data_IF_290020297472
#
_entry.id   IF_290020297472
#
_cell.length_a   1.000
_cell.length_b   1.000
_cell.length_c   1.000
_cell.angle_alpha   90.00
_cell.angle_beta   90.00
_cell.angle_gamma   90.00
#
_symmetry.space_group_name_H-M   'P 1'
#
loop_
_entity.id
_entity.type
_entity.pdbx_description
1 polymer ?
#
# COMPACT_ATOMS: atom_id res chain seq x y z
N UNK A 1 12.84 27.38 -11.24
CA UNK A 1 12.40 25.98 -10.66
C UNK A 1 13.57 25.31 -11.52
N UNK A 2 14.43 24.58 -10.79
CA UNK A 2 15.19 24.06 -11.20
C UNK A 2 14.97 22.59 -10.93
N UNK A 3 14.59 21.80 -12.37
CA UNK A 3 14.00 20.38 -12.37
C UNK A 3 15.52 19.32 -12.36
N UNK A 4 16.06 19.31 -11.25
CA UNK A 4 17.76 18.33 -10.79
C UNK A 4 16.81 16.85 -11.08
N UNK A 5 16.21 16.36 -12.38
CA UNK A 5 16.37 15.20 -12.29
C UNK A 5 17.25 14.26 -12.09
N UNK A 6 17.54 13.88 -10.62
CA UNK A 6 19.00 13.05 -10.40
C UNK A 6 18.67 11.76 -10.72
N UNK A 7 19.63 11.02 -12.10
CA UNK A 7 19.21 9.72 -12.17
C UNK A 7 19.25 9.25 -10.80
N UNK A 8 18.65 8.11 -10.81
CA UNK A 8 19.09 7.11 -9.52
C UNK A 8 20.33 6.59 -10.26
N UNK A 9 20.96 5.94 -9.67
CA UNK A 9 22.20 5.09 -9.78
C UNK A 9 22.72 4.36 -8.84
N UNK A 10 22.99 3.06 -8.76
CA UNK A 10 23.82 1.97 -8.38
C UNK A 10 23.66 1.06 -9.21
N UNK A 11 24.89 0.70 -10.00
CA UNK A 11 25.29 -0.75 -10.51
C UNK A 11 26.51 -1.17 -9.76
N UNK A 12 25.51 -2.10 -9.36
CA UNK A 12 26.43 -3.26 -8.44
C UNK A 12 27.79 -3.95 -9.68
N UNK A 13 28.82 -4.38 -8.69
CA UNK A 13 29.86 -5.06 -9.69
C UNK A 13 29.20 -6.48 -9.66
N UNK A 14 29.83 -6.99 -11.42
CA UNK A 14 29.27 -8.30 -11.60
C UNK A 14 29.96 -9.42 -10.57
N UNK A 15 28.87 -10.34 -10.19
CA UNK A 15 29.20 -11.76 -9.96
C UNK A 15 30.64 -12.71 -10.56
N UNK A 16 31.54 -12.68 -9.88
CA UNK A 16 32.23 -13.37 -11.02
C UNK A 16 32.48 -14.69 -10.69
N UNK A 17 33.54 -15.86 -10.97
CA UNK A 17 33.38 -17.35 -10.27
C UNK A 17 33.56 -17.33 -9.21
N UNK A 18 31.95 -17.48 -8.52
CA UNK A 18 31.41 -17.57 -6.56
C UNK A 18 30.78 -18.60 -6.86
N UNK A 19 31.80 -19.44 -5.76
CA UNK A 19 30.76 -20.98 -5.35
C UNK A 19 29.14 -20.60 -5.26
N UNK A 20 28.89 -21.56 -5.21
CA UNK A 20 26.97 -21.66 -5.37
C UNK A 20 26.30 -20.95 -4.43
N UNK A 21 26.98 -21.76 -3.45
CA UNK A 21 26.41 -21.39 -2.10
C UNK A 21 26.48 -19.77 -1.50
N UNK A 22 27.82 -19.11 -1.50
CA UNK A 22 27.72 -17.63 -1.15
C UNK A 22 27.11 -16.78 -2.84
N UNK A 23 26.63 -17.31 -4.19
CA UNK A 23 25.89 -16.56 -5.34
C UNK A 23 24.43 -16.80 -4.09
N UNK A 24 24.25 -18.29 -3.86
CA UNK A 24 23.01 -18.18 -3.11
C UNK A 24 22.61 -16.92 -2.50
N UNK A 25 23.35 -16.63 -0.98
CA UNK A 25 23.51 -15.67 0.08
C UNK A 25 23.33 -14.69 -0.46
N UNK A 26 24.14 -14.37 -1.04
CA UNK A 26 24.29 -12.70 -2.52
C UNK A 26 22.92 -12.57 -2.79
N UNK A 27 21.93 -13.37 -3.30
CA UNK A 27 20.96 -13.28 -3.91
C UNK A 27 19.58 -13.14 -2.93
N UNK A 28 19.90 -14.05 -1.56
CA UNK A 28 18.79 -13.54 -0.56
C UNK A 28 19.09 -12.71 -0.06
N UNK A 29 20.20 -11.99 0.54
CA UNK A 29 20.58 -10.19 0.30
C UNK A 29 20.17 -9.26 0.23
N UNK A 30 20.30 -9.53 -1.45
CA UNK A 30 19.42 -8.61 -2.10
C UNK A 30 18.32 -8.74 -2.15
N UNK A 31 17.66 -9.45 -2.05
CA UNK A 31 16.36 -9.70 -1.69
C UNK A 31 15.77 -8.83 -0.79
N UNK A 32 16.32 -9.22 0.38
CA UNK A 32 15.91 -8.56 1.77
C UNK A 32 16.50 -7.16 1.81
N UNK A 33 17.10 -6.86 1.09
CA UNK A 33 17.51 -5.36 1.08
C UNK A 33 16.23 -4.55 0.34
N UNK A 34 15.92 -5.57 -1.26
CA UNK A 34 14.98 -4.99 -2.20
C UNK A 34 13.52 -4.98 -1.28
N UNK A 35 13.57 -5.92 -0.56
CA UNK A 35 11.92 -5.80 0.60
C UNK A 35 12.21 -4.93 1.26
N UNK A 36 13.12 -4.51 1.73
CA UNK A 36 13.81 -3.27 3.24
C UNK A 36 13.02 -1.90 2.55
N UNK A 37 13.89 -2.22 1.36
CA UNK A 37 13.90 -0.76 0.42
C UNK A 37 12.01 -0.05 0.37
N UNK A 38 11.37 -1.11 0.10
CA UNK A 38 9.72 -1.34 -0.27
C UNK A 38 9.13 -0.54 1.45
N UNK A 39 9.79 -1.33 1.97
CA UNK A 39 8.92 -0.74 3.31
C UNK A 39 9.29 0.48 3.62
N UNK A 40 10.63 1.22 3.19
CA UNK A 40 10.88 2.01 3.40
C UNK A 40 9.90 3.02 2.42
N UNK A 41 9.59 2.64 1.81
CA UNK A 41 8.83 3.55 0.27
C UNK A 41 7.08 3.62 0.78
N UNK A 42 6.92 2.49 1.86
CA UNK A 42 5.54 2.27 2.17
C UNK A 42 5.54 3.61 3.58
N UNK A 43 6.77 3.35 4.21
CA UNK A 43 6.47 4.29 5.15
C UNK A 43 6.89 5.79 4.47
N UNK A 44 7.72 6.20 3.86
CA UNK A 44 7.65 7.56 3.17
C UNK A 44 6.60 8.17 1.97
N UNK A 45 5.76 6.97 2.03
CA UNK A 45 4.23 7.40 1.42
C UNK A 45 3.51 7.63 2.51
N UNK A 46 3.59 6.91 3.48
CA UNK A 46 2.95 7.28 4.83
C UNK A 46 2.97 8.78 5.48
N UNK A 47 4.44 8.73 5.92
CA UNK A 47 4.80 9.98 6.23
C UNK A 47 4.80 11.09 5.52
N UNK A 48 4.59 11.06 4.31
CA UNK A 48 4.15 12.07 2.72
C UNK A 48 3.16 12.97 3.37
N UNK A 49 1.67 11.82 3.88
CA UNK A 49 0.40 12.15 4.00
C UNK A 49 0.31 12.68 5.28
N UNK A 50 0.84 12.17 6.31
CA UNK A 50 1.18 12.88 7.80
C UNK A 50 1.75 14.54 7.44
N UNK A 51 2.60 15.05 7.09
CA UNK A 51 3.18 15.64 6.81
C UNK A 51 2.41 17.00 5.55
N UNK A 52 1.63 16.56 4.90
CA UNK A 52 0.58 17.01 3.94
C UNK A 52 -0.42 17.33 4.85
N UNK A 53 -1.21 16.49 5.94
CA UNK A 53 -2.28 16.75 6.40
C UNK A 53 -2.06 17.86 7.59
N UNK A 54 -0.52 17.59 8.00
CA UNK A 54 -0.78 18.91 9.12
C UNK A 54 -0.24 19.97 8.39
N UNK A 55 0.43 20.51 7.15
CA UNK A 55 0.71 21.71 6.86
C UNK A 55 -0.60 22.15 6.80
N UNK A 56 -2.26 21.44 5.80
CA UNK A 56 -3.44 21.55 6.14
C UNK A 56 -3.94 22.10 7.41
N UNK A 57 -3.69 21.55 8.18
CA UNK A 57 -4.26 21.86 9.66
C UNK A 57 -3.97 23.49 9.84
N UNK A 58 -2.32 23.43 10.08
CA UNK A 58 -1.93 24.60 10.25
C UNK A 58 -1.99 25.95 9.46
N UNK A 59 -2.29 25.52 8.06
CA UNK A 59 -2.66 26.72 7.05
C UNK A 59 -4.21 27.04 7.55
N UNK A 60 -5.32 26.13 7.86
CA UNK A 60 -6.37 26.50 8.24
C UNK A 60 -6.63 27.24 9.58
N UNK A 61 -5.47 26.79 10.74
CA UNK A 61 -5.42 27.32 12.13
C UNK A 61 -5.05 29.09 11.60
N UNK A 62 -3.82 29.24 11.27
CA UNK A 62 -3.53 30.32 10.68
C UNK A 62 -4.68 31.02 10.04
N UNK A 63 -5.30 30.89 8.77
CA UNK A 63 -6.82 31.46 8.59
C UNK A 63 -7.26 31.98 8.78
N UNK A 64 -8.07 31.22 10.13
CA UNK A 64 -8.71 31.40 11.20
C UNK A 64 -8.55 32.39 12.17
N UNK A 65 -6.98 32.40 12.49
CA UNK A 65 -6.66 33.89 13.04
C UNK A 65 -6.26 35.46 12.40
N UNK A 66 -6.30 35.00 11.09
CA UNK A 66 -6.41 36.10 10.11
C UNK A 66 -7.73 36.52 9.72
N UNK A 67 -8.89 36.11 10.00
CA UNK A 67 -10.47 36.42 9.52
C UNK A 67 -10.86 35.26 8.46
N UNK A 68 -12.17 35.66 8.61
CA UNK A 68 -12.92 34.72 7.34
C UNK A 68 -12.66 34.99 6.02
N UNK A 69 -11.90 35.98 5.70
CA UNK A 69 -10.99 36.46 3.60
C UNK A 69 -10.04 35.25 3.75
N UNK A 70 -9.19 35.03 4.89
CA UNK A 70 -8.02 34.63 4.96
C UNK A 70 -8.15 32.97 4.45
N UNK A 71 -9.08 32.61 4.48
CA UNK A 71 -9.27 31.06 4.22
C UNK A 71 -9.96 30.68 2.84
N UNK A 72 -8.43 29.77 2.40
CA UNK A 72 -8.83 29.35 0.86
C UNK A 72 -10.26 28.80 0.70
N UNK A 73 -10.50 28.50 -0.48
CA UNK A 73 -11.61 27.93 -0.87
C UNK A 73 -11.85 26.33 -0.63
N UNK A 74 -13.01 25.90 0.18
CA UNK A 74 -13.11 24.27 -0.02
C UNK A 74 -12.44 23.69 -1.16
N UNK A 75 -13.00 23.97 -2.32
CA UNK A 75 -12.54 23.77 -3.56
C UNK A 75 -10.78 23.19 -4.40
N UNK A 76 -10.55 24.33 -3.68
CA UNK A 76 -8.78 24.72 -3.64
C UNK A 76 -8.01 24.12 -2.60
N UNK A 77 -8.61 23.49 -1.96
CA UNK A 77 -7.74 22.84 -0.85
C UNK A 77 -7.65 21.44 -1.39
N UNK A 78 -6.50 21.04 -1.48
CA UNK A 78 -6.24 19.33 -1.93
C UNK A 78 -6.48 18.58 -0.88
N UNK A 79 -6.97 17.61 -0.89
CA UNK A 79 -6.83 16.38 -0.36
C UNK A 79 -5.35 15.62 0.25
N UNK A 80 -4.66 15.52 1.54
CA UNK A 80 -3.23 15.14 1.97
C UNK A 80 -2.82 14.12 0.62
N UNK A 81 -3.60 13.08 0.88
CA UNK A 81 -3.13 12.01 0.31
C UNK A 81 -2.77 11.85 -1.30
N UNK A 82 -3.87 12.78 -2.33
CA UNK A 82 -3.40 13.25 -3.44
C UNK A 82 -2.70 13.89 -3.58
N UNK A 83 -2.19 15.08 -2.84
CA UNK A 83 -0.78 15.89 -2.30
C UNK A 83 0.29 15.10 -2.68
N UNK A 84 0.12 14.05 -1.72
CA UNK A 84 1.31 12.79 -1.21
C UNK A 84 1.80 12.26 -3.06
N UNK A 85 0.97 11.71 -3.24
CA UNK A 85 0.16 11.45 -4.14
C UNK A 85 1.56 12.26 -5.66
N UNK A 86 0.90 13.10 -6.20
CA UNK A 86 1.73 14.09 -7.35
C UNK A 86 3.24 14.20 -6.70
N UNK A 87 3.29 14.43 -5.61
CA UNK A 87 4.89 14.65 -4.40
C UNK A 87 5.51 13.57 -5.34
N UNK A 88 4.80 12.27 -4.96
CA UNK A 88 5.94 11.21 -5.45
C UNK A 88 5.93 10.74 -6.57
N UNK A 89 5.34 11.04 -7.87
CA UNK A 89 5.09 11.22 -9.17
C UNK A 89 6.30 11.73 -9.41
N UNK A 90 6.25 12.71 -9.10
CA UNK A 90 7.74 14.08 -9.06
C UNK A 90 8.73 13.46 -8.89
N UNK A 91 9.02 13.06 -7.70
CA UNK A 91 9.85 12.68 -6.65
C UNK A 91 10.68 11.17 -7.46
N UNK A 92 9.96 10.71 -8.00
CA UNK A 92 10.45 9.15 -8.20
C UNK A 92 10.25 8.11 -9.21
N UNK A 93 9.34 9.43 -10.30
CA UNK A 93 9.29 9.09 -11.72
C UNK A 93 8.25 8.40 -11.98
N UNK A 94 7.58 8.16 -10.79
CA UNK A 94 6.15 6.89 -10.99
C UNK A 94 4.85 7.29 -11.48
N UNK A 95 4.00 6.12 -12.18
CA UNK A 95 3.25 6.43 -12.55
C UNK A 95 2.22 6.82 -11.67
N UNK A 96 1.23 7.72 -12.20
CA UNK A 96 0.27 7.86 -11.04
C UNK A 96 -0.71 7.19 -10.51
N UNK A 97 -1.00 5.74 -11.43
CA UNK A 97 -1.49 4.63 -10.89
C UNK A 97 -0.78 4.44 -9.54
N UNK A 98 0.55 3.66 -10.11
CA UNK A 98 1.82 3.15 -8.88
C UNK A 98 2.17 4.29 -7.66
N UNK A 99 2.06 5.18 -7.93
CA UNK A 99 1.85 6.57 -6.17
C UNK A 99 1.06 6.64 -5.91
N UNK A 100 -0.52 6.10 -6.50
CA UNK A 100 -1.66 6.52 -5.70
C UNK A 100 -1.77 4.89 -4.89
N UNK A 101 -1.17 3.76 -5.61
CA UNK A 101 -1.54 2.50 -4.71
C UNK A 101 -0.39 2.75 -3.65
N UNK A 102 0.50 2.74 -3.87
CA UNK A 102 1.99 3.44 -2.52
C UNK A 102 1.23 4.20 -1.27
N UNK A 103 0.82 5.48 -1.80
CA UNK A 103 -0.06 5.93 -0.50
C UNK A 103 -1.27 5.60 0.11
N UNK A 104 -1.86 4.61 -0.88
CA UNK A 104 -2.97 4.08 0.09
C UNK A 104 -2.80 2.83 0.52
N UNK A 105 -1.41 2.33 0.24
CA UNK A 105 -1.10 0.93 0.73
C UNK A 105 -0.28 1.42 2.41
N UNK A 106 0.83 2.34 1.91
CA UNK A 106 1.41 3.25 3.10
C UNK A 106 0.57 3.65 3.68
N UNK A 107 -0.22 4.25 3.96
CA UNK A 107 -1.58 4.70 4.92
C UNK A 107 -2.30 3.61 5.67
N UNK A 108 -2.56 2.33 4.97
CA UNK A 108 -3.53 1.13 5.43
C UNK A 108 -2.52 0.79 6.47
N UNK A 109 -1.47 0.26 5.52
CA UNK A 109 -0.05 -0.78 6.91
C UNK A 109 0.15 0.15 7.81
N UNK A 110 0.45 1.50 7.89
CA UNK A 110 0.53 2.12 9.57
C UNK A 110 -0.40 2.67 10.07
N UNK A 111 -1.95 2.44 9.54
CA UNK A 111 -2.42 2.96 10.40
C UNK A 111 -3.87 1.87 11.27
N UNK A 112 -3.79 0.83 10.42
CA UNK A 112 -4.72 0.15 10.25
C UNK A 112 -4.49 -1.68 10.09
N UNK A 113 -3.40 -1.46 9.58
CA UNK A 113 -2.46 -3.23 9.75
C UNK A 113 -1.36 -3.37 10.06
N UNK A 114 -1.79 -3.57 11.36
CA UNK A 114 -0.18 -3.78 12.04
C UNK A 114 0.82 -4.94 11.91
N UNK A 115 0.07 -6.08 11.52
CA UNK A 115 0.86 -7.37 11.12
C UNK A 115 1.04 -7.30 10.05
N UNK A 116 0.60 -6.96 9.16
CA UNK A 116 1.33 -6.67 7.61
C UNK A 116 2.43 -5.62 7.69
N UNK A 117 2.55 -4.81 8.60
CA UNK A 117 2.99 -3.59 9.18
C UNK A 117 4.56 -4.54 9.80
N UNK A 118 4.53 -5.56 10.67
CA UNK A 118 5.65 -6.01 11.05
C UNK A 118 6.71 -6.80 10.16
N UNK A 119 5.69 -7.94 8.92
CA UNK A 119 6.11 -8.66 8.24
C UNK A 119 6.85 -7.71 7.09
N UNK A 120 6.67 -6.55 6.33
CA UNK A 120 7.11 -5.82 6.05
C UNK A 120 8.46 -5.14 6.60
N UNK A 121 8.10 -4.65 7.30
CA UNK A 121 9.70 -3.91 7.86
C UNK A 121 10.47 -5.32 8.41
N UNK A 122 9.73 -6.18 8.69
CA UNK A 122 11.17 -7.27 8.51
C UNK A 122 11.59 -8.19 7.08
N UNK A 123 11.29 -7.31 5.82
CA UNK A 123 11.41 -7.93 4.69
C UNK A 123 11.22 -9.40 4.21
N UNK A 124 10.22 -9.99 4.87
CA UNK A 124 9.93 -10.94 4.78
C UNK A 124 8.25 -11.04 3.14
N UNK A 125 7.80 -9.80 3.10
CA UNK A 125 6.99 -9.89 2.07
C UNK A 125 7.40 -8.76 0.77
N UNK A 126 7.46 -9.35 -0.86
CA UNK A 126 8.19 -8.13 -1.43
C UNK A 126 7.13 -6.73 -1.55
N UNK A 127 7.11 -5.72 -1.77
CA UNK A 127 6.81 -4.48 -1.85
C UNK A 127 5.50 -4.91 -2.32
N UNK A 128 5.17 -5.45 -3.72
CA UNK A 128 4.03 -5.13 -4.57
C UNK A 128 2.85 -5.97 -4.02
N UNK A 129 3.35 -7.43 -2.92
CA UNK A 129 2.62 -8.30 -2.60
C UNK A 129 2.06 -7.47 -1.34
N UNK A 130 2.49 -6.47 -0.48
CA UNK A 130 2.23 -5.80 0.58
C UNK A 130 1.12 -5.27 0.26
N UNK A 131 1.33 -4.21 -1.18
CA UNK A 131 0.66 -3.17 -1.66
C UNK A 131 -0.65 -3.77 -2.09
N UNK A 132 -0.62 -5.32 -2.80
CA UNK A 132 -1.72 -6.22 -3.45
C UNK A 132 -2.78 -6.23 -1.77
N UNK A 133 -2.35 -6.73 -1.17
CA UNK A 133 -2.74 -6.83 0.44
C UNK A 133 -3.34 -5.30 0.83
N UNK A 134 -2.59 -4.60 0.87
CA UNK A 134 -3.25 -3.63 1.70
C UNK A 134 -3.86 -3.09 1.24
N UNK A 135 -3.82 -2.56 -0.27
CA UNK A 135 -5.14 -1.85 -0.86
C UNK A 135 -6.30 -2.76 -1.15
N UNK A 136 -6.67 -4.13 -0.91
CA UNK A 136 -7.65 -4.42 -0.89
C UNK A 136 -8.01 -5.10 0.55
N UNK A 137 -7.41 -4.93 1.67
CA UNK A 137 -8.12 -4.81 2.57
C UNK A 137 -8.54 -2.98 3.04
N UNK A 138 -8.12 -2.37 2.76
CA UNK A 138 -8.48 -1.19 2.78
C UNK A 138 -10.05 -0.80 2.46
N UNK A 139 -10.97 -1.61 1.70
CA UNK A 139 -12.20 -1.93 1.25
C UNK A 139 -12.70 -2.77 2.62
N UNK A 140 -12.03 -3.74 3.29
CA UNK A 140 -12.61 -4.17 4.78
C UNK A 140 -13.09 -3.66 5.73
N UNK A 141 -14.24 -3.52 6.21
CA UNK A 141 -14.43 -2.66 7.40
C UNK A 141 -13.60 -3.21 8.38
N UNK A 142 -13.36 -2.17 9.63
CA UNK A 142 -12.50 -2.25 10.60
C UNK A 142 -13.05 -2.68 12.27
N UNK A 143 -14.48 -3.37 12.19
CA UNK A 143 -15.06 -4.52 12.61
C UNK A 143 -14.38 -5.86 12.19
N UNK A 144 -13.65 -6.35 11.07
CA UNK A 144 -13.55 -7.80 10.90
C UNK A 144 -12.15 -7.13 10.25
N UNK A 145 -11.19 -6.42 9.88
CA UNK A 145 -10.33 -6.08 9.19
C UNK A 145 -9.27 -7.07 10.01
N UNK A 146 -8.68 -6.75 10.96
CA UNK A 146 -7.47 -7.59 12.15
C UNK A 146 -7.84 -8.98 11.95
N UNK A 147 -9.45 -9.59 12.16
CA UNK A 147 -9.25 -10.84 11.77
C UNK A 147 -8.77 -11.68 10.44
N UNK A 148 -9.07 -10.76 9.52
CA UNK A 148 -8.93 -10.66 8.25
C UNK A 148 -7.33 -10.64 7.59
N UNK A 149 -7.00 -9.48 7.83
CA UNK A 149 -5.24 -9.32 8.27
C UNK A 149 -4.52 -10.64 8.69
N UNK A 150 -4.80 -10.80 10.39
CA UNK A 150 -4.11 -12.25 10.57
C UNK A 150 -4.09 -13.15 9.81
N UNK A 151 -5.19 -13.67 9.16
CA UNK A 151 -5.45 -15.17 8.23
C UNK A 151 -4.42 -14.90 7.26
N UNK A 152 -4.81 -13.66 6.64
CA UNK A 152 -4.00 -13.28 5.33
C UNK A 152 -2.27 -13.19 5.42
N UNK A 153 -2.19 -12.32 6.44
CA UNK A 153 -0.40 -12.41 6.61
C UNK A 153 0.10 -13.53 6.48
N UNK A 154 -1.02 -14.28 8.02
CA UNK A 154 0.00 -15.95 8.16
C UNK A 154 -0.13 -16.91 7.17
N UNK A 155 -0.78 -17.11 5.73
CA UNK A 155 -1.14 -17.72 4.52
C UNK A 155 0.18 -17.22 3.71
N UNK A 156 -0.05 -15.24 3.36
CA UNK A 156 1.30 -15.45 2.98
C UNK A 156 2.23 -15.55 3.03
N UNK A 157 2.65 -15.56 4.33
CA UNK A 157 4.32 -15.90 4.71
C UNK A 157 4.74 -17.08 4.44
N UNK A 158 3.82 -18.11 4.90
CA UNK A 158 3.88 -19.30 4.49
C UNK A 158 3.68 -20.07 3.08
N UNK A 159 3.37 -19.25 2.51
CA UNK A 159 3.29 -19.56 1.20
C UNK A 159 4.62 -19.08 0.32
N UNK A 160 5.45 -17.99 0.84
CA UNK A 160 6.31 -18.02 0.91
C UNK A 160 7.60 -18.34 1.28
N UNK A 161 7.34 -19.07 2.63
CA UNK A 161 8.24 -19.83 2.97
C UNK A 161 8.72 -21.14 2.24
N UNK A 162 7.06 -21.37 1.68
CA UNK A 162 7.15 -22.72 1.23
C UNK A 162 7.61 -22.67 -0.66
N UNK A 163 7.95 -21.30 -0.77
CA UNK A 163 8.86 -20.73 -2.12
C UNK A 163 7.82 -21.05 -3.54
N UNK A 164 6.20 -20.64 -2.97
CA UNK A 164 5.18 -20.07 -3.64
C UNK A 164 4.90 -18.40 -3.72
N UNK A 165 4.31 -18.08 -4.63
CA UNK A 165 4.43 -16.77 -5.30
C UNK A 165 3.04 -16.67 -5.46
N UNK A 166 2.37 -16.17 -4.39
CA UNK A 166 1.11 -15.56 -4.63
C UNK A 166 0.48 -14.78 -5.64
N UNK A 167 -0.01 -15.02 -6.93
CA UNK A 167 -1.16 -14.29 -7.81
C UNK A 167 -1.52 -13.00 -7.29
N UNK A 168 -1.77 -12.11 -8.02
CA UNK A 168 -2.69 -11.24 -7.66
C UNK A 168 -4.52 -11.80 -7.47
N UNK A 169 -4.70 -12.35 -8.27
CA UNK A 169 -6.09 -13.56 -7.84
C UNK A 169 -6.10 -14.20 -7.00
N UNK A 170 -4.97 -14.57 -6.79
CA UNK A 170 -4.65 -15.56 -5.38
C UNK A 170 -4.77 -15.02 -4.18
N UNK A 171 -4.15 -13.39 -4.16
CA UNK A 171 -4.77 -12.54 -3.15
C UNK A 171 -6.13 -12.65 -3.01
N UNK A 172 -6.61 -11.68 -4.20
CA UNK A 172 -7.79 -10.97 -4.08
C UNK A 172 -8.98 -12.30 -3.63
N UNK A 173 -8.84 -13.42 -4.20
CA UNK A 173 -9.53 -14.31 -3.70
C UNK A 173 -9.38 -14.71 -1.80
N UNK A 174 -8.26 -14.71 -1.76
CA UNK A 174 -7.69 -15.15 -0.35
C UNK A 174 -8.59 -14.27 0.92
N UNK A 175 -8.21 -12.86 0.57
CA UNK A 175 -9.18 -12.04 1.30
C UNK A 175 -10.46 -12.36 1.11
N UNK A 176 -11.09 -12.48 -0.29
CA UNK A 176 -12.93 -12.39 -0.03
C UNK A 176 -13.45 -14.37 0.56
N UNK A 177 -12.53 -15.16 0.51
CA UNK A 177 -13.29 -16.10 1.71
C UNK A 177 -12.70 -16.01 2.97
N UNK A 178 -11.26 -14.87 3.35
CA UNK A 178 -11.66 -14.70 4.87
C UNK A 178 -12.68 -13.93 4.90
N UNK A 179 -12.89 -12.98 4.29
CA UNK A 179 -14.18 -11.72 4.08
C UNK A 179 -15.27 -12.54 4.89
N UNK A 180 -15.73 -13.69 3.87
CA UNK A 180 -17.06 -14.51 3.75
C UNK A 180 -16.99 -14.83 5.29
N UNK A 181 -16.03 -15.79 5.89
CA UNK A 181 -15.65 -16.35 6.93
C UNK A 181 -15.85 -15.82 8.18
N UNK A 182 -15.45 -14.04 8.29
CA UNK A 182 -15.66 -13.16 9.23
C UNK A 182 -16.69 -12.46 8.95
N UNK A 183 -17.17 -12.07 7.98
CA UNK A 183 -18.94 -11.31 8.11
C UNK A 183 -19.65 -11.94 6.91
N UNK A 184 -20.16 -13.54 7.17
CA UNK A 184 -20.79 -14.31 6.14
C UNK A 184 -22.23 -13.82 5.96
N UNK A 185 -22.85 -12.99 7.14
CA UNK A 185 -23.97 -12.32 6.33
C UNK A 185 -23.36 -10.29 5.55
N UNK A 186 -22.68 -9.82 5.48
CA UNK A 186 -22.42 -9.22 4.04
C UNK A 186 -21.72 -10.07 2.93
N UNK A 187 -21.29 -10.80 3.18
CA UNK A 187 -20.89 -11.90 1.80
C UNK A 187 -22.58 -11.98 1.21
N UNK A 188 -23.47 -12.91 2.03
CA UNK A 188 -24.57 -12.66 1.35
C UNK A 188 -25.72 -11.61 0.92
N UNK A 189 -25.16 -10.73 0.94
CA UNK A 189 -26.18 -9.39 1.08
C UNK A 189 -25.17 -9.14 -0.35
N UNK A 190 -23.75 -9.50 -0.65
CA UNK A 190 -23.18 -8.74 -1.57
C UNK A 190 -23.58 -9.92 -2.67
N UNK A 191 -23.62 -11.06 -2.62
CA UNK A 191 -24.47 -12.09 -3.44
C UNK A 191 -25.04 -11.98 -3.90
N UNK A 192 -26.76 -11.38 -3.57
CA UNK A 192 -27.69 -10.54 -3.56
C UNK A 192 -27.66 -9.65 -4.56
N UNK A 193 -26.49 -8.75 -3.74
CA UNK A 193 -26.64 -8.05 -4.59
C UNK A 193 -26.16 -7.92 -6.23
N UNK A 194 -25.29 -8.49 -6.14
CA UNK A 194 -24.38 -9.54 -7.72
C UNK A 194 -25.80 -9.80 -8.39
N UNK A 195 -26.78 -10.40 -8.04
CA UNK A 195 -27.64 -11.42 -8.22
C UNK A 195 -28.68 -10.61 -9.19
N UNK A 196 -29.11 -9.38 -8.38
CA UNK A 196 -29.87 -8.56 -8.61
C UNK A 196 -29.52 -7.70 -10.07
N UNK A 197 -28.00 -7.28 -9.94
CA UNK A 197 -27.47 -6.61 -10.99
C UNK A 197 -27.33 -7.54 -12.65
N UNK A 198 -27.55 -8.33 -12.13
CA UNK A 198 -27.42 -9.54 -13.27
C UNK A 198 -28.68 -9.96 -13.75
N UNK A 199 -29.57 -10.07 -12.67
CA UNK A 199 -31.06 -9.67 -13.48
C UNK A 199 -31.83 -8.56 -14.27
N UNK A 200 -31.28 -8.23 -15.76
CA UNK A 200 -31.07 -6.60 -16.16
C UNK A 200 -32.40 -7.92 -17.01
N UNK A 201 -33.62 -6.93 -16.21
CA UNK A 201 -35.05 -7.19 -17.33
C UNK A 201 -35.28 -5.89 -18.29
N UNK A 202 -34.88 -6.79 -19.65
CA UNK A 202 -35.09 -6.10 -21.17
C UNK A 202 -36.63 -5.58 -21.04
N UNK A 203 -37.00 -4.50 -20.59
CA UNK A 203 -38.63 -3.43 -21.22
C UNK A 203 -38.84 -3.76 -22.69
#
# INVERSE_FOLDING_TARGET
MVTTTSALFAVPESLGMVDMEAVSEAARAATLAQNRAGATRLEAAHVLVEQFARSAQAQAEQADEAGAGSRRPAYARLDPEARARDHLVAACQLTCWHAARLVTAGTQIHRRLPRLRSTVDRGLLPEQLAVDIACRLAEVPDAIVSAVEDEVVARFTDDLDGGDRPTRNAVDSAIDDAVERHDPAAAQDAAAAAAATRSVRFR
#
